data_IF_505507696266
#
_entry.id   IF_505507696266
#
_cell.length_a   1.000
_cell.length_b   1.000
_cell.length_c   1.000
_cell.angle_alpha   90.00
_cell.angle_beta   90.00
_cell.angle_gamma   90.00
#
_symmetry.space_group_name_H-M   'P 1'
#
loop_
_entity.id
_entity.type
_entity.pdbx_description
1 polymer ?
#
# COMPACT_ATOMS: atom_id res chain seq x y z
N UNK A 1 -7.11 -23.92 -26.89
CA UNK A 1 -6.52 -22.98 -26.49
C UNK A 1 -7.10 -22.17 -25.10
N UNK A 2 -6.94 -21.28 -25.16
CA UNK A 2 -7.83 -20.45 -23.89
C UNK A 2 -9.10 -20.13 -24.44
N UNK A 3 -10.35 -20.20 -23.71
CA UNK A 3 -11.69 -19.67 -23.99
C UNK A 3 -11.80 -18.72 -22.58
N UNK A 4 -10.95 -17.64 -22.69
CA UNK A 4 -11.20 -16.50 -21.63
C UNK A 4 -11.91 -15.94 -22.26
N UNK A 5 -13.44 -15.42 -21.16
CA UNK A 5 -14.54 -14.51 -21.73
C UNK A 5 -14.63 -13.35 -20.36
N UNK A 6 -14.50 -12.47 -20.54
CA UNK A 6 -14.64 -11.25 -19.68
C UNK A 6 -15.95 -11.48 -18.83
N UNK A 7 -17.10 -11.72 -19.26
CA UNK A 7 -18.16 -11.23 -18.29
C UNK A 7 -18.28 -12.78 -17.27
N UNK A 8 -18.16 -13.94 -18.06
CA UNK A 8 -18.26 -15.03 -17.43
C UNK A 8 -17.66 -15.62 -16.34
N UNK A 9 -15.47 -15.22 -16.82
CA UNK A 9 -14.68 -15.78 -16.01
C UNK A 9 -13.92 -14.37 -15.57
N UNK A 10 -13.73 -13.17 -16.00
CA UNK A 10 -13.28 -12.30 -15.46
C UNK A 10 -13.96 -11.25 -13.60
N UNK A 11 -15.37 -10.85 -14.64
CA UNK A 11 -16.01 -9.68 -13.79
C UNK A 11 -16.77 -10.69 -12.66
N UNK A 12 -16.55 -11.90 -12.32
CA UNK A 12 -16.98 -12.52 -11.14
C UNK A 12 -15.99 -12.42 -10.05
N UNK A 13 -14.89 -12.38 -10.42
CA UNK A 13 -13.89 -12.73 -9.84
C UNK A 13 -13.52 -11.86 -9.21
N UNK A 14 -14.08 -10.55 -9.66
CA UNK A 14 -13.91 -8.76 -8.87
C UNK A 14 -14.83 -8.72 -7.53
N UNK A 15 -15.87 -9.29 -7.75
CA UNK A 15 -17.16 -8.98 -6.95
C UNK A 15 -18.05 -7.90 -7.26
N UNK A 16 -17.90 -8.13 -9.11
CA UNK A 16 -18.70 -6.59 -9.32
C UNK A 16 -19.74 -6.33 -8.72
N UNK A 17 -20.27 -7.16 -8.84
CA UNK A 17 -22.09 -7.08 -8.28
C UNK A 17 -21.86 -6.57 -6.40
N UNK A 18 -20.74 -6.29 -5.86
CA UNK A 18 -20.78 -6.11 -4.63
C UNK A 18 -19.95 -4.65 -4.85
N UNK A 19 -19.33 -3.92 -5.82
CA UNK A 19 -19.23 -2.68 -6.27
C UNK A 19 -17.61 -2.71 -5.89
N UNK A 20 -16.51 -4.11 -6.20
CA UNK A 20 -15.30 -4.46 -6.52
C UNK A 20 -14.86 -4.24 -8.04
N UNK A 21 -13.68 -3.43 -8.01
CA UNK A 21 -13.38 -3.02 -9.13
C UNK A 21 -12.35 -3.94 -10.18
N UNK A 22 -12.11 -4.34 -11.07
CA UNK A 22 -11.64 -5.36 -12.21
C UNK A 22 -10.34 -4.74 -12.25
N UNK A 23 -9.09 -5.17 -12.35
CA UNK A 23 -7.86 -5.15 -12.38
C UNK A 23 -7.02 -6.26 -13.10
N UNK A 24 -6.02 -5.70 -13.49
CA UNK A 24 -5.11 -6.68 -14.53
C UNK A 24 -4.70 -8.16 -13.59
N UNK A 25 -5.27 -7.80 -12.24
CA UNK A 25 -4.85 -9.83 -11.39
C UNK A 25 -6.11 -10.57 -11.64
N UNK A 26 -7.48 -10.22 -11.78
CA UNK A 26 -8.13 -10.61 -11.88
C UNK A 26 -8.14 -11.74 -13.58
N UNK A 27 -7.93 -11.02 -14.66
CA UNK A 27 -7.92 -11.12 -16.15
C UNK A 27 -6.77 -12.65 -15.68
N UNK A 28 -5.53 -11.90 -15.27
CA UNK A 28 -4.13 -13.59 -15.14
C UNK A 28 -4.93 -14.56 -13.96
N UNK A 29 -5.40 -14.28 -12.81
CA UNK A 29 -6.43 -15.05 -12.28
C UNK A 29 -7.35 -16.20 -12.92
N UNK A 30 -8.16 -15.33 -14.04
CA UNK A 30 -9.04 -16.28 -14.64
C UNK A 30 -8.41 -17.50 -15.37
N UNK A 31 -6.87 -16.59 -16.06
CA UNK A 31 -6.16 -17.53 -16.92
C UNK A 31 -5.47 -18.85 -16.45
N UNK A 32 -5.12 -18.39 -15.03
CA UNK A 32 -4.77 -19.46 -13.82
C UNK A 32 -5.34 -20.60 -13.81
N UNK A 33 -6.91 -20.03 -13.87
CA UNK A 33 -7.81 -20.87 -13.54
C UNK A 33 -8.47 -22.12 -14.44
N UNK A 34 -8.11 -21.10 -15.53
CA UNK A 34 -8.23 -21.89 -16.75
C UNK A 34 -7.69 -22.92 -17.39
N UNK A 35 -6.32 -22.85 -16.80
CA UNK A 35 -4.67 -23.83 -16.94
C UNK A 35 -5.49 -24.86 -16.23
N UNK A 36 -5.42 -24.10 -14.80
CA UNK A 36 -5.82 -25.50 -13.92
C UNK A 36 -6.73 -26.53 -14.69
N UNK A 37 -7.91 -25.81 -14.96
CA UNK A 37 -8.95 -26.62 -15.55
C UNK A 37 -8.80 -27.55 -16.31
N UNK A 38 -8.07 -27.28 -17.49
CA UNK A 38 -7.27 -27.67 -18.54
C UNK A 38 -6.19 -29.01 -18.30
N UNK A 39 -4.94 -28.47 -17.67
CA UNK A 39 -3.93 -29.11 -17.38
C UNK A 39 -3.83 -30.22 -15.90
N UNK A 40 -5.43 -29.70 -15.20
CA UNK A 40 -4.67 -30.39 -13.61
C UNK A 40 -3.73 -29.19 -13.00
N UNK A 41 -3.33 -29.92 -11.85
CA UNK A 41 -2.13 -29.05 -11.24
C UNK A 41 -0.84 -30.17 -11.28
N UNK A 42 0.03 -29.77 -11.22
CA UNK A 42 1.53 -30.57 -11.06
C UNK A 42 2.21 -30.57 -12.19
N UNK A 43 2.99 -31.55 -12.40
CA UNK A 43 3.64 -31.99 -13.49
C UNK A 43 3.30 -31.77 -15.05
N UNK A 44 2.00 -32.18 -15.32
CA UNK A 44 1.28 -31.84 -16.80
C UNK A 44 0.78 -30.33 -16.79
N UNK A 45 0.82 -29.35 -15.76
CA UNK A 45 0.88 -27.98 -16.13
C UNK A 45 2.05 -27.51 -16.37
N UNK A 46 3.03 -27.69 -15.39
CA UNK A 46 4.29 -27.40 -15.41
C UNK A 46 5.09 -27.33 -16.75
N UNK A 47 4.82 -28.48 -17.19
CA UNK A 47 5.32 -29.08 -18.78
C UNK A 47 4.82 -28.26 -20.13
N UNK A 48 3.22 -28.01 -19.86
CA UNK A 48 2.53 -27.18 -20.23
C UNK A 48 3.26 -25.50 -20.46
N UNK A 49 3.17 -25.13 -19.57
CA UNK A 49 3.76 -23.85 -19.19
C UNK A 49 5.23 -23.47 -20.61
N UNK A 50 6.26 -24.47 -20.06
CA UNK A 50 7.32 -24.61 -20.42
C UNK A 50 7.73 -25.27 -22.33
N UNK A 51 6.88 -25.70 -22.05
CA UNK A 51 6.91 -26.10 -23.81
C UNK A 51 5.97 -25.31 -24.47
N UNK A 52 4.42 -24.85 -24.29
CA UNK A 52 3.49 -24.71 -25.03
C UNK A 52 3.48 -23.35 -24.94
N UNK A 53 3.39 -22.54 -23.61
CA UNK A 53 3.68 -21.20 -23.79
C UNK A 53 4.91 -20.88 -23.44
N UNK A 54 5.84 -21.36 -23.75
CA UNK A 54 7.39 -20.85 -23.83
C UNK A 54 7.75 -19.81 -22.45
N UNK A 55 7.07 -20.64 -21.28
CA UNK A 55 7.47 -19.24 -20.16
C UNK A 55 9.00 -20.27 -19.31
N UNK A 56 9.77 -19.58 -19.07
CA UNK A 56 10.98 -19.70 -18.22
C UNK A 56 10.16 -19.75 -16.52
N UNK A 57 9.79 -20.87 -16.22
CA UNK A 57 9.35 -20.91 -14.52
C UNK A 57 10.17 -21.38 -14.05
N UNK A 58 10.73 -20.19 -12.78
CA UNK A 58 11.40 -20.09 -11.83
C UNK A 58 11.83 -21.38 -11.16
N UNK A 59 13.08 -22.25 -10.54
CA UNK A 59 13.05 -23.45 -9.96
C UNK A 59 12.51 -23.41 -8.42
N UNK A 60 12.19 -22.27 -8.04
CA UNK A 60 11.70 -22.10 -6.68
C UNK A 60 10.08 -22.03 -7.39
N UNK A 61 9.81 -21.78 -7.83
CA UNK A 61 8.42 -21.63 -8.70
C UNK A 61 8.02 -23.24 -8.93
N UNK A 62 8.95 -23.44 -9.44
CA UNK A 62 8.31 -25.29 -10.43
C UNK A 62 8.15 -25.81 -8.84
N UNK A 63 9.02 -26.05 -8.24
CA UNK A 63 8.54 -27.21 -6.79
C UNK A 63 7.39 -26.70 -6.11
N UNK A 64 6.71 -25.04 -6.06
CA UNK A 64 5.35 -25.16 -5.57
C UNK A 64 4.39 -25.51 -6.77
N UNK A 65 4.53 -25.42 -7.82
CA UNK A 65 3.63 -25.93 -9.00
C UNK A 65 3.38 -27.12 -9.37
N UNK A 66 4.54 -28.36 -8.69
CA UNK A 66 4.60 -29.66 -8.48
C UNK A 66 3.64 -30.32 -7.36
N UNK A 67 3.63 -29.32 -6.53
CA UNK A 67 2.86 -29.58 -5.41
C UNK A 67 1.52 -29.80 -5.67
N UNK A 68 0.40 -30.72 -5.84
CA UNK A 68 -0.79 -30.65 -6.14
C UNK A 68 -1.79 -29.98 -5.18
N UNK A 69 -1.41 -29.98 -3.42
CA UNK A 69 -1.26 -30.07 -2.14
C UNK A 69 -1.65 -28.29 -2.15
N UNK A 70 -0.61 -27.54 -3.02
CA UNK A 70 -0.43 -26.31 -2.24
C UNK A 70 -1.94 -25.20 -2.34
N UNK A 71 -2.05 -24.61 -1.38
CA UNK A 71 -2.97 -23.93 -1.47
C UNK A 71 -3.32 -22.74 -2.62
N UNK A 72 -2.37 -22.00 -2.56
CA UNK A 72 -1.71 -21.28 -3.20
C UNK A 72 -1.16 -21.27 -4.36
N UNK A 73 -1.75 -22.32 -5.26
CA UNK A 73 -1.68 -22.44 -6.70
C UNK A 73 -2.14 -21.76 -7.48
N UNK A 74 -2.96 -20.82 -7.34
CA UNK A 74 -3.94 -20.50 -8.38
C UNK A 74 -2.74 -19.02 -8.20
N UNK A 75 -2.58 -18.50 -7.25
CA UNK A 75 -1.95 -17.26 -7.15
C UNK A 75 -0.20 -17.06 -7.34
N UNK A 76 0.05 -18.62 -7.16
CA UNK A 76 1.06 -18.92 -7.61
C UNK A 76 1.79 -18.71 -9.04
N UNK A 77 0.73 -19.18 -9.89
CA UNK A 77 0.38 -19.35 -11.60
C UNK A 77 -0.13 -17.69 -11.77
N UNK A 78 -0.54 -16.70 -11.35
CA UNK A 78 -0.52 -15.14 -11.08
C UNK A 78 0.23 -15.04 -11.51
N UNK A 79 1.06 -14.85 -10.22
CA UNK A 79 2.76 -14.03 -9.86
C UNK A 79 3.38 -14.55 -12.01
N UNK A 80 3.41 -15.63 -11.66
CA UNK A 80 4.18 -16.10 -12.78
C UNK A 80 3.88 -15.66 -14.28
N UNK A 81 1.99 -15.29 -14.74
CA UNK A 81 1.66 -15.15 -15.46
C UNK A 81 1.77 -13.54 -15.67
N UNK A 82 1.43 -12.76 -14.21
CA UNK A 82 1.96 -11.19 -14.19
C UNK A 82 3.05 -10.79 -15.03
N UNK A 83 4.26 -11.49 -14.25
CA UNK A 83 5.68 -10.90 -14.72
C UNK A 83 6.38 -11.33 -16.51
N UNK A 84 5.36 -12.89 -17.12
CA UNK A 84 5.09 -12.82 -18.35
C UNK A 84 4.89 -12.10 -19.70
N UNK A 85 3.08 -11.83 -18.93
CA UNK A 85 2.21 -11.30 -19.77
C UNK A 85 1.82 -9.80 -19.59
N UNK A 86 1.85 -9.39 -18.41
CA UNK A 86 1.33 -8.20 -18.00
C UNK A 86 1.90 -6.87 -19.29
N UNK A 87 3.44 -7.22 -19.48
CA UNK A 87 3.76 -5.72 -20.51
C UNK A 87 2.94 -5.69 -21.94
N UNK A 88 2.78 -7.43 -22.19
CA UNK A 88 1.49 -7.64 -23.57
C UNK A 88 0.45 -6.60 -23.51
N UNK A 89 -0.18 -6.55 -22.34
CA UNK A 89 -1.56 -5.79 -22.61
C UNK A 89 -1.75 -4.61 -21.64
N UNK A 90 -0.62 -4.53 -20.50
CA UNK A 90 -0.96 -3.12 -19.84
C UNK A 90 -0.50 -1.98 -20.42
N UNK A 91 -1.84 -1.37 -20.67
CA UNK A 91 -1.59 -0.19 -21.63
C UNK A 91 -1.65 0.97 -20.39
N UNK A 92 -0.47 1.26 -20.25
CA UNK A 92 0.21 2.45 -19.22
C UNK A 92 -0.95 4.08 -19.70
N UNK A 93 -1.57 4.09 -18.42
CA UNK A 93 -2.71 5.24 -18.26
C UNK A 93 -2.07 6.93 -19.08
N UNK A 94 -2.67 7.35 -19.62
CA UNK A 94 -2.24 8.67 -20.14
C UNK A 94 -2.64 10.21 -19.16
N UNK A 95 -2.44 11.09 -19.68
CA UNK A 95 -2.64 12.76 -19.27
C UNK A 95 -4.07 12.45 -18.82
N UNK A 96 -4.67 11.83 -19.78
CA UNK A 96 -6.53 12.49 -19.80
C UNK A 96 -7.11 11.22 -18.40
N UNK A 97 -6.11 10.62 -18.44
CA UNK A 97 -6.77 9.33 -17.18
C UNK A 97 -6.01 9.76 -15.92
N UNK A 98 -4.67 9.73 -16.00
CA UNK A 98 -4.40 10.62 -14.04
C UNK A 98 -4.84 12.01 -14.06
N UNK A 99 -5.16 12.50 -13.35
CA UNK A 99 -5.32 13.77 -12.69
C UNK A 99 -3.76 14.19 -12.17
N UNK A 100 -3.80 15.25 -12.06
CA UNK A 100 -2.43 16.40 -12.11
C UNK A 100 -2.83 16.05 -10.45
N UNK A 101 -1.39 15.94 -10.06
CA UNK A 101 -1.26 15.16 -8.34
C UNK A 101 -1.79 16.41 -7.42
N UNK A 102 -0.80 18.00 -8.14
CA UNK A 102 -1.47 19.11 -7.42
C UNK A 102 -2.73 19.48 -6.63
N UNK A 103 -3.90 19.04 -8.21
CA UNK A 103 -5.28 19.02 -8.34
C UNK A 103 -5.79 18.24 -7.02
N UNK A 104 -5.03 16.73 -6.84
CA UNK A 104 -5.28 16.15 -6.13
C UNK A 104 -4.93 16.35 -4.74
N UNK A 105 -4.12 16.69 -4.51
CA UNK A 105 -3.19 16.85 -3.08
C UNK A 105 -4.09 18.27 -2.22
N UNK A 106 -4.63 19.28 -3.09
CA UNK A 106 -5.26 20.72 -2.89
C UNK A 106 -6.84 20.08 -2.71
N UNK A 107 -7.15 19.33 -3.11
CA UNK A 107 -8.98 18.76 -2.80
C UNK A 107 -8.59 17.95 -1.82
N UNK A 108 -7.42 17.24 -1.82
CA UNK A 108 -7.41 16.44 -0.03
C UNK A 108 -7.32 17.10 0.64
N UNK A 109 -6.54 18.02 0.70
CA UNK A 109 -6.12 19.39 1.88
C UNK A 109 -7.42 20.21 2.16
N UNK A 110 -8.16 20.08 1.31
CA UNK A 110 -9.36 21.10 1.41
C UNK A 110 -10.42 20.12 2.12
N UNK A 111 -10.50 18.38 1.72
CA UNK A 111 -11.46 17.59 2.15
C UNK A 111 -10.66 17.44 3.66
N UNK A 112 -10.19 17.59 4.03
CA UNK A 112 -9.47 17.24 5.32
C UNK A 112 -8.44 15.90 5.71
N UNK A 113 -8.30 15.84 4.65
CA UNK A 113 -7.47 14.08 3.86
C UNK A 113 -6.22 14.39 4.18
N UNK A 114 -5.63 13.28 4.64
CA UNK A 114 -4.07 13.40 4.46
C UNK A 114 -3.38 12.79 3.46
N UNK A 115 -2.95 13.67 2.69
CA UNK A 115 -2.28 12.30 1.38
C UNK A 115 -0.99 12.45 1.32
N UNK A 116 -0.22 11.23 1.28
CA UNK A 116 0.83 10.47 1.67
C UNK A 116 1.24 9.91 0.28
N UNK A 117 2.55 10.70 0.38
CA UNK A 117 3.38 10.06 -1.09
C UNK A 117 3.80 8.59 -0.69
N UNK A 118 3.80 7.87 -1.62
CA UNK A 118 4.40 6.80 -1.21
C UNK A 118 5.92 6.07 -1.51
N UNK A 119 6.49 6.19 -1.07
CA UNK A 119 8.02 5.87 -1.10
C UNK A 119 7.83 4.71 -1.18
N UNK A 120 8.96 4.18 -2.17
CA UNK A 120 9.21 2.88 -2.57
C UNK A 120 11.52 2.81 -1.99
N UNK A 121 11.76 3.29 -2.35
CA UNK A 121 13.00 3.10 -2.17
C UNK A 121 13.48 2.39 -3.68
N UNK A 122 15.20 2.61 -3.74
CA UNK A 122 15.64 1.66 -4.74
C UNK A 122 15.75 0.43 -3.87
N UNK A 123 15.56 -1.09 -4.92
CA UNK A 123 15.30 -1.83 -4.62
C UNK A 123 16.68 -2.86 -5.23
N UNK A 124 17.66 -2.98 -4.52
CA UNK A 124 18.60 -3.47 -4.90
C UNK A 124 19.07 -5.24 -5.04
N UNK A 125 18.11 -6.04 -3.83
CA UNK A 125 17.70 -7.26 -3.70
C UNK A 125 16.51 -7.42 -3.52
N UNK A 126 15.53 -7.95 -3.80
CA UNK A 126 14.12 -8.44 -3.17
C UNK A 126 14.25 -9.39 -2.30
N UNK A 127 13.51 -8.68 -1.09
CA UNK A 127 13.75 -9.59 -0.16
C UNK A 127 12.82 -10.52 0.22
N UNK A 128 11.82 -10.84 -0.70
CA UNK A 128 11.10 -11.92 -0.92
C UNK A 128 11.15 -12.65 -2.17
N UNK A 129 12.53 -12.10 -2.98
CA UNK A 129 13.01 -13.26 -4.08
C UNK A 129 12.02 -13.11 -5.73
N UNK A 130 11.32 -12.10 -5.36
CA UNK A 130 10.37 -11.85 -6.61
C UNK A 130 10.71 -9.96 -7.89
N UNK A 131 11.39 -9.60 -7.16
CA UNK A 131 11.73 -8.26 -7.73
C UNK A 131 12.78 -8.01 -8.28
N UNK A 132 12.67 -7.75 -9.79
CA UNK A 132 14.20 -7.47 -10.44
C UNK A 132 15.10 -5.73 -9.49
N UNK A 133 16.31 -5.82 -9.67
CA UNK A 133 17.15 -4.29 -9.47
C UNK A 133 15.89 -3.39 -9.92
N UNK A 134 15.91 -2.53 -9.31
CA UNK A 134 14.86 -1.15 -9.75
C UNK A 134 15.52 -0.20 -8.70
N UNK A 135 15.61 1.11 -9.85
CA UNK A 135 15.55 2.40 -8.97
C UNK A 135 14.54 3.12 -9.22
N UNK A 136 14.32 3.83 -8.55
CA UNK A 136 13.18 4.39 -7.69
C UNK A 136 13.64 5.91 -7.28
N UNK A 137 13.13 6.51 -6.04
CA UNK A 137 13.56 7.72 -5.44
C UNK A 137 14.77 8.18 -5.20
N UNK A 138 15.73 7.02 -4.77
CA UNK A 138 16.84 7.42 -3.76
C UNK A 138 17.52 8.40 -4.68
N UNK A 139 17.89 8.44 -5.78
CA UNK A 139 19.28 9.65 -6.19
C UNK A 139 18.54 11.20 -5.89
N UNK A 140 17.18 11.34 -6.09
CA UNK A 140 16.68 12.34 -6.29
C UNK A 140 15.93 12.61 -4.88
N UNK A 141 15.93 12.06 -4.06
CA UNK A 141 14.66 12.03 -2.86
C UNK A 141 14.91 13.22 -2.24
N UNK A 142 15.88 14.24 -1.92
CA UNK A 142 15.82 15.74 -1.43
C UNK A 142 15.17 16.54 -2.46
N UNK A 143 15.11 16.46 -3.43
CA UNK A 143 14.44 17.60 -4.67
C UNK A 143 12.71 17.06 -5.05
N UNK A 144 12.68 15.52 -4.68
CA UNK A 144 11.28 14.90 -4.39
C UNK A 144 10.79 15.93 -3.45
N UNK A 145 11.33 15.32 -1.93
CA UNK A 145 11.07 15.74 -0.69
C UNK A 145 10.33 17.47 -1.18
N UNK A 146 11.24 17.68 -1.09
CA UNK A 146 11.18 19.68 -1.78
C UNK A 146 9.62 19.36 -2.13
N UNK A 147 9.66 19.27 -3.47
CA UNK A 147 8.56 19.43 -4.51
C UNK A 147 7.27 18.72 -3.85
N UNK A 148 7.24 18.02 -3.11
CA UNK A 148 5.87 17.04 -2.21
C UNK A 148 5.55 18.09 -1.43
N UNK A 149 6.78 18.91 -0.44
CA UNK A 149 6.23 20.11 0.25
C UNK A 149 5.70 21.16 -0.29
N UNK A 150 6.24 21.68 -1.20
CA UNK A 150 5.79 22.82 -2.50
C UNK A 150 4.38 22.68 -2.69
N UNK A 151 4.36 21.50 -3.38
CA UNK A 151 2.88 20.49 -3.56
C UNK A 151 1.66 20.88 -2.55
N UNK A 152 1.99 20.49 -1.44
CA UNK A 152 1.40 21.10 -0.22
C UNK A 152 1.20 19.11 0.42
N UNK A 153 1.89 18.57 0.05
CA UNK A 153 1.41 16.68 0.82
C UNK A 153 1.94 17.18 2.41
N UNK A 154 1.20 16.65 3.23
CA UNK A 154 1.21 16.87 4.50
C UNK A 154 2.41 15.80 5.34
N UNK A 155 1.88 14.31 4.62
CA UNK A 155 2.75 13.19 5.06
C UNK A 155 3.71 12.52 3.40
N UNK A 156 4.49 11.46 4.18
CA UNK A 156 4.88 10.60 3.45
C UNK A 156 4.41 9.26 3.99
N UNK A 157 4.33 8.22 2.77
CA UNK A 157 4.19 6.77 3.61
C UNK A 157 5.36 6.04 3.05
N UNK A 158 5.68 4.76 3.45
CA UNK A 158 6.51 3.78 3.19
C UNK A 158 6.65 2.57 4.44
N UNK A 159 7.53 1.49 3.67
CA UNK A 159 7.31 0.09 4.06
C UNK A 159 8.51 -0.51 4.68
N UNK A 160 8.65 -0.15 6.18
CA UNK A 160 9.53 -0.82 7.02
C UNK A 160 10.57 -2.27 6.17
N UNK A 161 9.61 -3.21 6.02
CA UNK A 161 9.84 -4.78 5.28
C UNK A 161 10.43 -4.43 4.00
N UNK A 162 9.80 -3.90 3.59
CA UNK A 162 11.00 -3.83 2.24
C UNK A 162 11.59 -2.32 1.96
N UNK A 163 12.28 -1.53 2.77
CA UNK A 163 12.97 -0.21 3.30
C UNK A 163 14.12 -1.01 4.16
N UNK A 164 15.49 -0.19 3.72
CA UNK A 164 16.76 -0.62 4.08
C UNK A 164 16.72 -0.21 5.78
N UNK A 165 17.52 -0.09 6.26
CA UNK A 165 17.57 0.68 7.59
C UNK A 165 18.33 2.04 7.42
N UNK A 166 18.81 1.90 5.84
CA UNK A 166 20.06 3.52 5.85
C UNK A 166 18.70 3.97 5.50
N UNK A 167 17.89 3.81 3.94
CA UNK A 167 16.91 3.85 3.16
C UNK A 167 15.60 4.76 4.36
N UNK A 168 15.02 3.76 5.78
CA UNK A 168 14.73 4.39 6.52
C UNK A 168 15.34 5.75 7.10
N UNK A 169 15.92 5.68 7.58
CA UNK A 169 16.78 6.55 8.72
C UNK A 169 17.08 8.16 7.70
N UNK A 170 17.83 7.71 6.30
CA UNK A 170 17.33 8.83 5.31
C UNK A 170 16.05 9.68 5.43
N UNK A 171 15.09 8.95 4.87
CA UNK A 171 13.72 9.39 4.72
C UNK A 171 13.32 10.04 5.46
N UNK A 172 13.27 9.41 7.51
CA UNK A 172 12.74 9.60 8.32
C UNK A 172 13.43 11.26 8.68
N UNK A 173 14.85 11.24 8.83
CA UNK A 173 15.37 12.32 9.14
C UNK A 173 14.92 13.64 7.70
N UNK A 174 14.71 13.63 6.62
CA UNK A 174 14.31 14.41 5.30
C UNK A 174 13.24 15.09 5.56
N UNK A 175 12.14 14.12 6.13
CA UNK A 175 10.89 14.19 6.59
C UNK A 175 10.36 15.28 7.67
N UNK A 176 11.45 14.50 8.51
CA UNK A 176 10.99 15.57 10.36
C UNK A 176 11.52 17.03 9.96
N UNK A 177 12.81 17.08 8.56
CA UNK A 177 13.49 18.52 8.60
C UNK A 177 12.31 19.30 8.16
N UNK A 178 11.19 18.83 6.76
CA UNK A 178 10.33 19.16 6.17
C UNK A 178 9.21 19.24 6.69
N UNK A 179 8.65 18.90 7.96
CA UNK A 179 7.37 18.49 8.59
C UNK A 179 6.42 17.84 8.18
N UNK A 180 6.84 16.69 7.36
CA UNK A 180 5.96 16.04 6.71
C UNK A 180 6.02 14.83 7.59
N UNK A 181 4.35 14.16 8.24
CA UNK A 181 4.15 13.06 8.95
C UNK A 181 4.38 11.93 8.14
N UNK A 182 4.78 11.15 9.08
CA UNK A 182 5.32 9.94 8.25
C UNK A 182 4.34 8.46 9.19
N UNK A 183 3.60 7.38 7.85
CA UNK A 183 2.90 6.81 7.71
C UNK A 183 3.70 5.87 7.52
N UNK A 184 3.34 4.25 8.15
CA UNK A 184 3.90 3.00 7.46
C UNK A 184 2.42 2.35 6.87
N UNK A 185 2.55 1.51 6.15
CA UNK A 185 1.54 0.69 5.24
C UNK A 185 2.15 0.32 4.36
N UNK A 186 1.88 -1.78 4.53
CA UNK A 186 2.33 -2.80 3.90
C UNK A 186 1.50 -3.01 2.70
N UNK A 187 1.63 -3.05 1.33
CA UNK A 187 1.02 -4.01 0.99
C UNK A 187 0.92 -5.52 0.61
N UNK A 188 -0.49 -6.10 1.03
CA UNK A 188 -0.15 -7.69 1.22
C UNK A 188 -0.65 -7.90 -0.54
N UNK A 189 -0.05 -8.69 -0.84
CA UNK A 189 -0.40 -8.76 -2.79
C UNK A 189 -0.67 -10.14 -3.02
N UNK A 190 -0.20 -10.96 -2.16
CA UNK A 190 -0.58 -12.69 -2.23
C UNK A 190 -0.89 -13.25 -1.15
N UNK A 191 -1.51 -14.51 -0.77
CA UNK A 191 -1.46 -15.24 0.21
C UNK A 191 -0.35 -15.99 1.09
N UNK A 192 0.77 -15.90 0.57
CA UNK A 192 2.38 -16.29 0.92
C UNK A 192 3.27 -15.00 2.07
N UNK A 193 2.16 -13.74 1.81
CA UNK A 193 2.75 -12.45 2.30
C UNK A 193 2.06 -12.91 3.72
N UNK A 194 3.31 -12.27 4.70
CA UNK A 194 3.02 -12.47 5.98
C UNK A 194 2.35 -11.07 6.28
N UNK A 195 1.17 -11.36 7.33
CA UNK A 195 0.59 -10.05 8.05
C UNK A 195 1.54 -9.42 9.28
N UNK A 196 2.33 -10.50 9.70
CA UNK A 196 3.64 -9.60 10.57
C UNK A 196 4.12 -8.72 10.08
N UNK A 197 4.68 -7.77 10.62
CA UNK A 197 5.58 -6.64 10.35
C UNK A 197 6.73 -6.42 11.69
N UNK A 198 7.66 -7.36 12.36
CA UNK A 198 8.62 -7.58 12.97
C UNK A 198 9.24 -5.87 13.06
N UNK A 199 9.47 -5.92 11.59
CA UNK A 199 10.49 -4.36 11.70
C UNK A 199 9.42 -3.19 12.48
N UNK A 200 8.20 -3.06 12.58
CA UNK A 200 7.47 -1.88 13.48
C UNK A 200 8.14 -2.24 14.84
N UNK A 201 8.75 -2.93 15.01
CA UNK A 201 8.63 -3.41 16.89
C UNK A 201 10.12 -2.94 17.17
N UNK A 202 11.02 -2.11 15.96
CA UNK A 202 11.85 -1.93 16.41
C UNK A 202 11.89 -0.36 16.48
N UNK A 203 12.69 -0.16 18.25
CA UNK A 203 13.00 1.65 18.28
C UNK A 203 13.10 2.51 17.02
N UNK A 204 13.71 2.30 15.55
CA UNK A 204 13.08 3.35 15.15
C UNK A 204 12.06 3.21 14.42
N UNK A 205 11.08 2.50 14.71
CA UNK A 205 9.72 2.71 14.02
C UNK A 205 8.73 2.57 14.84
N UNK A 206 8.96 2.92 16.33
CA UNK A 206 7.78 3.16 17.40
C UNK A 206 6.84 4.26 16.86
N UNK A 207 7.64 5.02 16.72
CA UNK A 207 6.64 6.35 15.81
C UNK A 207 5.65 6.95 14.70
N UNK A 208 5.89 5.58 13.99
CA UNK A 208 4.82 4.89 12.85
C UNK A 208 3.32 4.32 13.63
N UNK A 209 3.64 3.79 14.79
CA UNK A 209 2.68 3.12 15.63
C UNK A 209 1.91 4.68 16.43
N UNK A 210 2.15 5.70 16.77
CA UNK A 210 2.11 6.59 17.15
C UNK A 210 1.71 7.31 15.76
N UNK A 211 1.85 7.18 15.10
CA UNK A 211 1.33 7.91 13.48
C UNK A 211 -0.18 7.33 13.22
N UNK A 212 -0.10 6.08 13.45
CA UNK A 212 -1.14 5.09 12.86
C UNK A 212 -2.48 5.55 13.89
N UNK A 213 -2.18 5.65 15.36
CA UNK A 213 -2.93 5.99 16.45
C UNK A 213 -3.57 7.72 15.65
N UNK A 214 -2.64 8.34 15.60
CA UNK A 214 -2.83 9.73 15.59
C UNK A 214 -3.86 9.54 14.18
N UNK A 215 -3.86 8.87 13.39
CA UNK A 215 -4.73 8.81 12.10
C UNK A 215 -6.03 8.62 12.41
N UNK A 216 -6.14 7.37 13.23
CA UNK A 216 -7.58 7.20 13.62
C UNK A 216 -7.94 8.40 14.14
N UNK A 217 -7.50 8.69 15.35
CA UNK A 217 -7.76 10.06 15.85
C UNK A 217 -8.68 11.09 15.17
N UNK A 218 -7.74 11.60 14.46
CA UNK A 218 -7.63 12.66 13.34
C UNK A 218 -9.14 12.12 12.26
N UNK A 219 -9.40 10.82 12.22
CA UNK A 219 -10.68 10.02 10.98
C UNK A 219 -11.68 10.71 12.18
N UNK A 220 -11.53 10.23 13.30
CA UNK A 220 -13.06 9.92 14.14
C UNK A 220 -13.17 11.72 14.31
N UNK A 221 -12.20 12.45 14.91
CA UNK A 221 -12.38 14.30 15.18
C UNK A 221 -13.10 14.89 13.75
N UNK A 222 -12.20 14.80 12.99
CA UNK A 222 -12.42 15.33 11.49
C UNK A 222 -13.77 15.31 11.29
N UNK A 223 -14.22 13.94 11.07
CA UNK A 223 -15.88 13.75 10.70
C UNK A 223 -16.84 14.48 11.39
N UNK A 224 -16.77 14.98 12.94
CA UNK A 224 -17.72 15.85 13.59
C UNK A 224 -17.24 17.07 13.32
N UNK A 225 -16.18 17.48 13.33
CA UNK A 225 -15.36 18.56 13.31
C UNK A 225 -14.45 19.04 12.02
N UNK A 226 -14.70 19.56 10.86
CA UNK A 226 -13.40 19.31 10.30
C UNK A 226 -12.11 20.60 10.41
N UNK A 227 -12.14 21.47 12.02
CA UNK A 227 -11.43 22.45 12.83
C UNK A 227 -10.32 21.43 13.48
N UNK A 228 -11.02 20.43 14.08
CA UNK A 228 -10.60 19.21 14.85
C UNK A 228 -9.73 18.14 13.64
N UNK A 229 -9.35 18.90 12.36
CA UNK A 229 -8.73 17.30 11.72
C UNK A 229 -7.07 17.98 11.97
N UNK A 230 -6.06 16.99 12.16
CA UNK A 230 -4.81 16.95 12.97
C UNK A 230 -3.98 18.37 11.93
N UNK A 231 -4.32 18.27 10.55
CA UNK A 231 -3.80 19.51 9.74
C UNK A 231 -4.54 20.90 9.56
N UNK A 232 -5.16 20.86 9.86
CA UNK A 232 -6.54 22.16 10.07
C UNK A 232 -5.47 23.12 10.69
N UNK A 233 -5.81 24.39 10.24
CA UNK A 233 -5.28 25.69 10.68
C UNK A 233 -5.80 26.56 11.62
N UNK A 234 -7.07 25.84 11.86
CA UNK A 234 -8.15 26.61 12.85
C UNK A 234 -7.87 25.68 13.95
N UNK A 235 -7.02 24.69 14.17
CA UNK A 235 -6.96 23.66 15.26
C UNK A 235 -6.48 24.38 16.42
N UNK A 236 -6.87 24.01 17.83
CA UNK A 236 -6.35 24.62 18.35
C UNK A 236 -5.08 24.17 19.42
N UNK A 237 -4.48 23.09 18.25
CA UNK A 237 -3.05 22.80 18.43
C UNK A 237 -2.33 23.27 17.25
N UNK A 238 -2.98 24.11 16.42
CA UNK A 238 -2.16 24.44 15.23
C UNK A 238 -0.87 24.87 15.60
N UNK A 239 -0.22 25.56 16.38
CA UNK A 239 1.10 26.24 16.25
C UNK A 239 1.96 25.41 17.53
N UNK A 240 1.36 24.22 18.11
CA UNK A 240 2.51 22.64 17.92
C UNK A 240 3.28 22.38 16.97
N UNK A 241 4.18 21.93 17.46
CA UNK A 241 5.07 21.64 16.32
C UNK A 241 4.34 20.07 15.59
N UNK A 242 4.66 19.54 14.94
CA UNK A 242 3.98 18.17 14.26
C UNK A 242 3.86 16.96 15.10
N UNK A 243 5.44 16.88 15.52
CA UNK A 243 5.40 15.82 16.69
C UNK A 243 4.85 15.93 17.89
N UNK A 244 4.09 17.07 18.59
CA UNK A 244 3.51 17.24 19.70
C UNK A 244 2.23 17.13 18.89
N UNK A 245 1.59 17.12 17.71
CA UNK A 245 0.40 17.06 17.55
C UNK A 245 0.08 16.14 17.19
N UNK A 246 1.03 15.30 16.78
CA UNK A 246 1.01 13.62 16.37
C UNK A 246 0.90 12.95 17.64
N UNK A 247 1.85 13.21 18.65
CA UNK A 247 1.81 12.91 20.27
C UNK A 247 0.41 12.38 20.85
N UNK A 248 -0.24 14.14 20.80
CA UNK A 248 -1.60 14.52 21.02
C UNK A 248 -2.37 13.08 20.97
N UNK A 249 -2.79 13.12 19.17
CA UNK A 249 -3.99 12.55 18.63
C UNK A 249 -3.27 11.26 18.74
N UNK A 250 -2.05 10.85 18.70
CA UNK A 250 -1.88 9.24 19.18
C UNK A 250 -2.65 9.13 20.66
N UNK A 251 -2.32 9.44 21.54
CA UNK A 251 -2.47 9.55 22.77
C UNK A 251 -4.24 9.26 23.13
N UNK A 252 -5.42 9.78 22.19
CA UNK A 252 -6.63 10.16 21.86
C UNK A 252 -6.86 8.64 21.47
N UNK A 253 -5.83 8.48 20.31
CA UNK A 253 -6.72 7.43 19.54
C UNK A 253 -5.94 6.18 20.55
N UNK A 254 -5.07 5.78 21.30
CA UNK A 254 -4.83 4.66 21.76
C UNK A 254 -6.16 4.65 23.20
N UNK A 255 -6.47 5.87 23.31
CA UNK A 255 -7.12 6.15 24.68
C UNK A 255 -8.76 5.43 24.24
N UNK A 256 -9.26 5.72 23.05
CA UNK A 256 -10.50 5.55 22.44
C UNK A 256 -11.08 4.37 22.79
N UNK A 257 -12.32 3.87 23.24
CA UNK A 257 -12.96 2.62 23.24
C UNK A 257 -13.21 2.46 21.56
N UNK A 258 -12.63 0.98 21.84
CA UNK A 258 -12.57 0.75 20.22
C UNK A 258 -14.27 0.04 19.90
N UNK A 259 -14.75 -0.19 20.93
CA UNK A 259 -16.46 -0.18 20.37
C UNK A 259 -17.44 0.98 20.76
N UNK A 260 -16.64 1.77 20.97
CA UNK A 260 -17.24 3.27 20.72
C UNK A 260 -16.96 4.20 20.34
N UNK A 261 -16.08 4.41 18.73
CA UNK A 261 -14.69 5.43 18.69
C UNK A 261 -15.23 6.83 18.28
N UNK A 262 -15.91 7.03 18.60
CA UNK A 262 -16.68 8.42 18.69
C UNK A 262 -17.06 8.99 19.47
N UNK A 263 -16.52 8.60 20.86
CA UNK A 263 -16.56 8.76 22.48
C UNK A 263 -15.24 9.63 23.06
N UNK A 264 -14.19 9.40 21.93
CA UNK A 264 -12.99 10.21 21.75
C UNK A 264 -13.64 11.82 21.78
N UNK A 265 -14.44 12.18 21.24
CA UNK A 265 -14.74 13.41 20.88
C UNK A 265 -14.95 14.60 22.59
N UNK A 266 -15.79 13.75 22.96
CA UNK A 266 -16.20 13.21 24.16
C UNK A 266 -14.40 14.00 25.56
N UNK A 267 -13.55 13.08 25.17
CA UNK A 267 -12.19 13.39 25.64
C UNK A 267 -11.70 14.52 25.45
N UNK A 268 -11.85 14.74 24.02
CA UNK A 268 -11.60 15.87 23.06
C UNK A 268 -11.88 17.18 23.76
N UNK A 269 -13.10 17.49 24.26
CA UNK A 269 -13.76 18.16 24.72
C UNK A 269 -13.34 18.47 26.04
N UNK A 270 -13.03 18.03 27.07
CA UNK A 270 -13.14 17.79 28.13
C UNK A 270 -11.37 17.79 28.48
N UNK A 271 -10.41 17.20 27.78
CA UNK A 271 -9.45 17.92 27.92
C UNK A 271 -9.01 19.54 27.44
N UNK A 272 -9.51 19.85 26.07
CA UNK A 272 -9.55 20.88 26.35
C UNK A 272 -9.95 22.27 26.66
N UNK A 273 -11.20 22.18 27.63
CA UNK A 273 -11.81 22.66 28.67
C UNK A 273 -11.34 22.76 30.46
N UNK A 274 -10.23 21.93 30.68
CA UNK A 274 -9.39 21.56 31.72
C UNK A 274 -7.95 22.27 31.55
#
# INVERSE_FOLDING_TARGET
>A
GFDLDFERDVLPLSRHEEGGSVTERHILYAMANQCIAMMGKGRKLVEFLEKELGLSVPAKLATLLLDEQNPHYAYDLLGLFKSSFLPRFFIQPGREECLDVREVVAFSNRIGSIAAYAYLGDIAQSVTGDKKAEKFEDEFLEQLLDLLVDIGFPAITYMPPRNTEAQMKRLQTLAKARGLMEISGVDINSSRQSMNCPELLLPSAHHLVDSAWALVAHEKLSSVNPALGLFCQDNPHAKASLEKRIAYYASLGRAMDATKPYSLIDQFEEKELS
#
